data_IF_088466991201
#
_entry.id   IF_088466991201
#
_cell.length_a   1.000
_cell.length_b   1.000
_cell.length_c   1.000
_cell.angle_alpha   90.00
_cell.angle_beta   90.00
_cell.angle_gamma   90.00
#
_symmetry.space_group_name_H-M   'P 1'
#
loop_
_entity.id
_entity.type
_entity.pdbx_description
1 polymer ?
#
# COMPACT_ATOMS: atom_id res chain seq x y z
N UNK A 1 12.99 -10.54 10.91
CA UNK A 1 12.82 -9.10 10.89
C UNK A 1 12.54 -8.60 9.17
N UNK A 2 11.37 -8.96 9.12
CA UNK A 2 10.93 -8.65 7.84
C UNK A 2 10.74 -6.91 7.62
N UNK A 3 11.73 -6.40 7.52
CA UNK A 3 11.44 -4.84 7.17
C UNK A 3 10.53 -4.46 6.49
N UNK A 4 9.89 -4.05 7.24
CA UNK A 4 8.19 -2.80 6.87
C UNK A 4 9.05 -1.73 6.14
N UNK A 5 9.48 -1.65 5.28
CA UNK A 5 10.05 -1.03 3.74
C UNK A 5 8.97 -1.48 3.00
N UNK A 6 7.62 -1.03 3.77
CA UNK A 6 6.00 -0.55 2.79
C UNK A 6 7.16 -0.86 0.70
N UNK A 7 6.31 -1.62 0.43
CA UNK A 7 7.04 -1.52 -0.98
C UNK A 7 5.99 -0.87 -1.72
N UNK A 8 6.33 0.32 -1.90
CA UNK A 8 5.69 1.36 -2.06
C UNK A 8 5.05 0.85 -3.48
N UNK A 9 5.58 0.30 -4.50
CA UNK A 9 4.97 0.04 -5.69
C UNK A 9 3.63 -1.07 -5.25
N UNK A 10 3.78 -2.04 -4.58
CA UNK A 10 3.34 -2.91 -4.00
C UNK A 10 1.71 -2.69 -4.02
N UNK A 11 1.86 -1.88 -2.90
CA UNK A 11 0.85 -1.05 -2.30
C UNK A 11 0.09 -0.19 -3.23
N UNK A 12 1.42 0.23 -4.27
CA UNK A 12 0.55 1.43 -5.15
C UNK A 12 -0.22 0.25 -6.47
N UNK A 13 0.48 -0.86 -6.72
CA UNK A 13 -0.40 -1.68 -7.41
C UNK A 13 -2.06 -2.29 -6.98
N UNK A 14 -2.02 -2.40 -5.61
CA UNK A 14 -2.88 -2.97 -4.59
C UNK A 14 -4.08 -1.99 -4.96
N UNK A 15 -3.34 -0.55 -4.49
CA UNK A 15 -4.87 0.67 -4.86
C UNK A 15 -4.70 0.86 -6.51
N UNK A 16 -4.21 0.82 -7.39
CA UNK A 16 -4.63 0.47 -8.56
C UNK A 16 -5.77 -0.86 -8.76
N UNK A 17 -5.60 -2.22 -8.68
CA UNK A 17 -6.42 -3.05 -8.10
C UNK A 17 -8.04 -2.33 -7.56
N UNK A 18 -7.82 -1.93 -6.55
CA UNK A 18 -9.31 -1.60 -5.86
C UNK A 18 -9.74 -0.23 -6.71
N UNK A 19 -9.42 0.47 -7.16
CA UNK A 19 -9.77 1.63 -8.16
C UNK A 19 -10.13 0.94 -9.52
N UNK A 20 -10.19 -0.29 -9.68
CA UNK A 20 -10.67 -1.01 -10.86
C UNK A 20 -12.55 -0.96 -10.85
N UNK A 21 -13.05 -0.81 -9.87
CA UNK A 21 -14.44 -1.04 -8.99
C UNK A 21 -15.23 -2.46 -9.47
N UNK A 22 -13.59 -3.34 -9.75
CA UNK A 22 -13.95 -4.66 -9.97
C UNK A 22 -13.79 -5.33 -8.42
N UNK A 23 -14.40 -6.68 -7.93
CA UNK A 23 -14.09 -7.38 -7.05
C UNK A 23 -13.36 -8.15 -7.32
N UNK A 24 -11.86 -8.23 -6.72
CA UNK A 24 -10.79 -8.92 -6.93
C UNK A 24 -10.03 -9.33 -6.12
N UNK A 25 -9.57 -10.78 -6.13
CA UNK A 25 -9.13 -11.80 -5.46
C UNK A 25 -7.45 -11.28 -5.18
N UNK A 26 -7.20 -11.84 -4.02
CA UNK A 26 -5.40 -12.31 -3.75
C UNK A 26 -4.58 -12.35 -4.85
N UNK A 27 -5.01 -13.65 -5.70
CA UNK A 27 -4.46 -14.58 -6.56
C UNK A 27 -4.37 -13.27 -8.09
N UNK A 28 -5.60 -12.39 -8.35
CA UNK A 28 -5.47 -11.73 -9.28
C UNK A 28 -4.04 -10.47 -8.93
N UNK A 29 -4.57 -9.81 -7.76
CA UNK A 29 -3.23 -8.99 -7.21
C UNK A 29 -1.68 -9.88 -7.02
N UNK A 30 -1.78 -11.03 -6.89
CA UNK A 30 -0.41 -11.53 -6.81
C UNK A 30 -0.16 -11.60 -8.65
N UNK A 31 -0.99 -11.90 -9.20
CA UNK A 31 -0.58 -12.11 -11.23
C UNK A 31 -0.09 -10.68 -11.58
N UNK A 32 -0.57 -10.17 -11.08
CA UNK A 32 -0.26 -8.25 -11.60
C UNK A 32 0.84 -7.69 -10.67
N UNK A 33 1.29 -8.39 -9.35
CA UNK A 33 3.00 -7.88 -8.89
C UNK A 33 3.84 -8.78 -8.95
N UNK A 34 3.80 -10.37 -9.51
CA UNK A 34 4.22 -10.78 -10.50
C UNK A 34 4.90 -10.52 -11.06
N UNK A 35 4.06 -10.10 -11.87
CA UNK A 35 4.20 -9.30 -13.47
C UNK A 35 5.09 -8.65 -13.74
N UNK A 36 5.20 -7.15 -12.64
CA UNK A 36 5.34 -6.18 -12.54
C UNK A 36 7.27 -6.82 -12.22
N UNK A 37 7.41 -7.84 -11.57
CA UNK A 37 8.85 -8.01 -10.63
C UNK A 37 9.53 -9.22 -11.49
N UNK A 38 8.40 -9.57 -12.55
CA UNK A 38 9.06 -10.37 -13.46
C UNK A 38 9.51 -12.06 -13.02
N UNK A 39 8.78 -12.17 -11.89
CA UNK A 39 8.39 -13.90 -10.98
C UNK A 39 6.97 -14.00 -11.65
N UNK A 40 6.62 -15.13 -10.32
CA UNK A 40 5.26 -15.91 -10.72
C UNK A 40 4.82 -15.65 -9.64
N UNK A 41 3.88 -15.74 -9.45
CA UNK A 41 2.55 -15.30 -8.90
C UNK A 41 2.28 -16.25 -7.27
N UNK A 42 2.64 -17.23 -7.48
CA UNK A 42 3.22 -18.25 -6.56
C UNK A 42 4.89 -18.19 -5.61
N UNK A 43 5.00 -17.16 -6.18
CA UNK A 43 6.58 -16.75 -5.24
C UNK A 43 6.24 -16.79 -3.88
N UNK A 44 6.79 -17.10 -2.60
CA UNK A 44 6.71 -16.47 -1.86
C UNK A 44 7.01 -15.13 -1.48
N UNK A 45 7.82 -14.61 -2.15
CA UNK A 45 8.42 -12.84 -2.14
C UNK A 45 7.26 -12.29 -1.99
N UNK A 46 6.44 -12.44 -3.09
CA UNK A 46 5.36 -11.78 -3.61
C UNK A 46 4.24 -11.74 -3.05
N UNK A 47 3.80 -13.18 -2.48
CA UNK A 47 2.65 -13.68 -1.74
C UNK A 47 2.73 -12.39 -0.51
N UNK A 48 3.78 -13.12 0.66
CA UNK A 48 4.36 -12.06 1.71
C UNK A 48 4.25 -10.52 1.53
N UNK A 49 4.33 -9.82 -0.24
CA UNK A 49 4.51 -8.37 -0.30
C UNK A 49 2.85 -7.92 0.29
N UNK A 50 2.27 -8.62 -0.93
CA UNK A 50 0.72 -8.16 -1.25
C UNK A 50 0.47 -8.71 0.52
N UNK A 51 0.01 -10.09 0.94
CA UNK A 51 0.00 -9.91 2.31
C UNK A 51 0.29 -9.27 3.34
N UNK A 52 0.92 -8.60 3.37
CA UNK A 52 1.37 -7.32 4.09
C UNK A 52 1.17 -6.01 3.59
N UNK A 53 1.19 -5.97 2.94
CA UNK A 53 0.52 -4.30 1.92
C UNK A 53 -1.39 -3.99 1.94
N UNK A 54 -1.43 -5.55 1.76
CA UNK A 54 -3.05 -5.58 1.71
C UNK A 54 -3.62 -5.55 3.07
N UNK A 55 -3.36 -6.18 3.85
CA UNK A 55 -3.65 -6.00 5.53
C UNK A 55 -3.19 -4.52 6.13
N UNK A 56 -2.07 -4.06 5.65
CA UNK A 56 -2.34 -2.65 5.74
C UNK A 56 -3.03 -1.68 5.42
N UNK A 57 -3.45 -1.48 4.28
CA UNK A 57 -4.18 -1.11 3.65
C UNK A 57 -5.52 -1.51 4.23
N UNK A 58 -6.29 -2.51 3.95
CA UNK A 58 -7.55 -3.04 4.54
C UNK A 58 -7.46 -2.60 6.33
N UNK A 59 -6.61 -2.82 7.12
CA UNK A 59 -6.82 -1.87 8.64
C UNK A 59 -6.59 -1.04 8.86
N UNK A 60 -5.78 -0.19 7.64
CA UNK A 60 -5.95 1.37 7.77
C UNK A 60 -7.14 2.22 7.14
N UNK A 61 -7.66 1.55 6.13
CA UNK A 61 -8.82 2.14 5.98
C UNK A 61 -8.81 2.97 4.27
N UNK A 62 -7.91 2.13 3.96
CA UNK A 62 -7.67 2.96 2.43
C UNK A 62 -7.80 1.72 1.11
N UNK A 63 -8.62 0.88 1.58
CA UNK A 63 -9.82 -0.47 0.73
C UNK A 63 -10.23 -0.76 1.27
N UNK A 64 -11.48 -1.17 1.16
CA UNK A 64 -12.28 -1.91 1.73
C UNK A 64 -11.89 -3.59 1.05
N UNK A 65 -11.69 -4.55 1.97
CA UNK A 65 -11.37 -6.10 1.88
C UNK A 65 -11.73 -7.09 2.59
N UNK A 66 -11.60 -8.04 2.43
CA UNK A 66 -11.76 -9.19 3.73
C UNK A 66 -10.96 -9.20 4.25
N UNK A 67 -11.73 -9.08 5.82
CA UNK A 67 -10.56 -9.37 6.99
C UNK A 67 -10.52 -10.81 7.37
N UNK A 68 -9.53 -11.52 8.07
CA UNK A 68 -8.08 -10.95 7.89
C UNK A 68 -7.90 -11.26 6.37
N UNK A 69 -6.61 -9.85 6.26
CA UNK A 69 -6.27 -9.80 4.82
C UNK A 69 -5.43 -11.22 4.11
N UNK A 70 -5.66 -12.19 3.59
CA UNK A 70 -5.09 -13.73 2.98
C UNK A 70 -4.94 -14.06 2.01
N UNK A 71 -4.44 -14.99 2.03
CA UNK A 71 -4.28 -15.49 -0.19
C UNK A 71 -6.10 -16.10 -0.76
N UNK A 72 -7.24 -15.93 0.74
CA UNK A 72 -8.29 -16.24 0.25
C UNK A 72 -9.04 -14.66 0.26
N UNK A 73 -8.32 -13.38 0.78
CA UNK A 73 -9.21 -12.26 0.44
C UNK A 73 -9.37 -11.82 -0.36
N UNK A 74 -10.86 -10.76 -0.88
CA UNK A 74 -11.08 -10.45 -1.68
C UNK A 74 -10.68 -8.44 -1.17
N UNK A 75 -10.27 -7.60 -2.75
CA UNK A 75 -10.51 -6.22 -2.32
C UNK A 75 -12.04 -5.89 -3.11
N UNK A 76 -12.97 -5.47 -2.68
CA UNK A 76 -14.09 -4.64 -3.13
C UNK A 76 -14.23 -3.02 -3.62
N UNK A 77 -13.01 -2.30 -2.73
CA UNK A 77 -13.32 -0.84 -3.63
C UNK A 77 -11.96 -0.38 -2.83
N UNK A 78 -11.68 0.71 -3.54
CA UNK A 78 -10.58 1.89 -3.11
C UNK A 78 -11.70 3.02 -2.16
N UNK A 79 -11.09 3.34 -0.63
CA UNK A 79 -11.59 4.46 -0.22
C UNK A 79 -11.25 5.64 -0.59
N UNK A 80 -11.74 6.85 -0.61
CA UNK A 80 -11.39 8.06 -0.81
C UNK A 80 -10.04 8.47 -0.09
N UNK A 81 -9.69 8.12 0.93
CA UNK A 81 -8.06 7.70 1.50
C UNK A 81 -7.17 7.50 0.48
N UNK A 82 -7.72 5.86 0.58
CA UNK A 82 -6.83 5.19 -0.18
C UNK A 82 -6.62 5.93 -2.42
N UNK A 83 -7.63 6.77 -2.85
CA UNK A 83 -7.55 7.50 -3.83
C UNK A 83 -6.89 8.51 -3.67
N UNK A 84 -6.61 9.35 -2.87
CA UNK A 84 -6.22 10.51 -2.04
C UNK A 84 -4.01 9.52 -2.75
N UNK A 85 -4.17 8.92 -1.63
CA UNK A 85 -2.82 8.07 -1.36
C UNK A 85 -2.50 7.72 -3.03
N UNK A 86 -3.35 6.95 -3.79
CA UNK A 86 -2.98 6.70 -5.30
C UNK A 86 -2.73 7.70 -6.23
N UNK A 87 -3.53 8.93 -5.90
CA UNK A 87 -3.32 10.28 -7.09
C UNK A 87 -1.68 10.72 -6.37
N UNK A 88 -1.38 10.65 -5.13
CA UNK A 88 0.37 10.99 -4.92
C UNK A 88 1.12 9.94 -5.41
N UNK A 89 0.92 8.34 -5.16
CA UNK A 89 2.01 7.71 -6.00
C UNK A 89 1.85 7.66 -7.60
N UNK A 90 1.06 8.08 -8.26
CA UNK A 90 0.82 8.41 -9.59
C UNK A 90 1.37 9.74 -10.05
N UNK A 91 1.33 10.68 -9.74
CA UNK A 91 2.45 11.70 -9.53
C UNK A 91 3.62 11.61 -8.66
N UNK A 92 4.85 11.95 -10.11
CA UNK A 92 6.18 11.59 -9.87
C UNK A 92 6.81 12.51 -8.91
N UNK A 93 6.27 13.69 -8.76
CA UNK A 93 6.72 15.29 -8.38
C UNK A 93 6.78 15.43 -6.92
N UNK A 94 4.92 14.85 -6.48
CA UNK A 94 4.13 15.02 -5.74
C UNK A 94 5.01 13.87 -4.75
N UNK A 95 4.99 12.58 -5.22
CA UNK A 95 5.28 11.58 -4.37
C UNK A 95 7.14 12.07 -3.92
N UNK A 96 7.90 12.49 -4.54
CA UNK A 96 9.03 12.83 -4.14
C UNK A 96 9.25 13.55 -3.17
N UNK A 97 8.23 14.19 -3.02
CA UNK A 97 8.35 15.47 -1.17
C UNK A 97 7.79 14.89 -0.42
N UNK A 98 6.69 13.77 -0.72
CA UNK A 98 5.74 13.13 0.31
C UNK A 98 6.88 11.74 1.00
N UNK A 99 7.26 10.95 0.27
CA UNK A 99 7.76 9.37 0.35
C UNK A 99 8.76 10.05 1.56
N UNK A 100 9.55 10.97 1.25
CA UNK A 100 10.71 11.10 2.67
C UNK A 100 10.28 11.14 4.16
N UNK A 101 9.11 11.93 3.79
CA UNK A 101 8.06 12.23 4.82
C UNK A 101 7.83 11.07 5.85
N UNK A 102 7.16 9.97 4.70
CA UNK A 102 6.27 9.15 5.06
C UNK A 102 7.89 8.11 5.57
N UNK A 103 8.30 8.11 4.94
CA UNK A 103 9.72 6.99 5.00
C UNK A 103 10.42 7.61 6.76
N UNK A 104 10.41 8.82 6.95
CA UNK A 104 11.28 9.29 8.00
C UNK A 104 9.96 8.31 9.29
N UNK A 105 8.85 8.89 9.45
CA UNK A 105 7.71 8.32 9.92
C UNK A 105 7.48 6.40 10.40
N UNK A 106 7.59 6.05 8.99
CA UNK A 106 7.53 4.28 8.78
C UNK A 106 8.66 3.79 9.07
N UNK A 107 9.97 4.46 9.27
CA UNK A 107 11.20 4.16 8.98
C UNK A 107 12.19 4.56 10.22
N UNK A 108 11.43 4.85 10.95
CA UNK A 108 12.32 5.87 12.32
C UNK A 108 12.92 5.02 13.19
N UNK A 109 14.26 5.14 13.53
CA UNK A 109 15.30 4.63 14.54
C UNK A 109 14.93 3.65 15.44
N UNK A 110 14.98 2.74 15.45
CA UNK A 110 14.95 1.34 16.24
C UNK A 110 13.59 0.77 17.08
N UNK A 111 12.96 1.95 17.29
CA UNK A 111 11.77 0.68 18.28
C UNK A 111 10.04 1.49 17.91
N UNK A 112 9.81 2.12 17.06
CA UNK A 112 8.49 2.91 16.95
C UNK A 112 8.46 2.89 15.30
N UNK A 113 8.32 1.52 15.11
CA UNK A 113 7.49 1.15 13.52
C UNK A 113 6.06 1.79 13.75
N UNK A 114 5.63 2.96 12.66
CA UNK A 114 4.47 3.00 12.85
C UNK A 114 3.66 2.21 11.52
N UNK A 115 2.37 1.83 11.37
CA UNK A 115 1.85 1.46 10.28
C UNK A 115 1.76 2.91 9.47
N UNK A 116 0.91 2.71 8.01
CA UNK A 116 0.71 4.01 7.15
C UNK A 116 -0.89 3.94 7.59
N UNK A 117 -0.98 4.54 8.54
CA UNK A 117 -2.66 4.93 9.14
C UNK A 117 -2.69 6.48 8.21
N UNK A 118 -4.45 6.58 8.46
CA UNK A 118 -4.78 7.83 7.92
C UNK A 118 -4.28 9.19 8.65
N UNK A 119 -3.80 9.05 9.74
CA UNK A 119 -3.43 10.42 10.39
C UNK A 119 -1.91 10.42 9.87
N UNK A 120 -0.97 9.67 10.04
CA UNK A 120 -0.06 9.42 9.61
C UNK A 120 0.54 10.31 8.11
N UNK A 121 -0.77 9.57 6.99
CA UNK A 121 -0.77 10.17 6.05
C UNK A 121 -1.02 11.57 5.70
N UNK A 122 -1.93 11.92 6.86
CA UNK A 122 -2.67 13.63 7.08
C UNK A 122 -1.67 14.18 7.49
N UNK A 123 -0.47 13.46 8.39
CA UNK A 123 0.65 14.85 8.60
C UNK A 123 1.72 14.68 7.90
N UNK A 124 1.97 13.84 7.04
CA UNK A 124 2.72 13.81 6.09
C UNK A 124 2.27 14.72 4.83
N UNK A 125 1.03 14.78 4.40
CA UNK A 125 0.63 15.98 3.72
C UNK A 125 0.76 17.52 3.69
N UNK A 126 0.46 17.96 5.37
CA UNK A 126 0.49 18.84 5.72
C UNK A 126 1.73 19.61 5.74
N UNK A 127 2.81 18.90 6.21
CA UNK A 127 3.97 18.89 6.09
C UNK A 127 4.49 19.70 4.91
N UNK A 128 3.89 18.97 3.33
CA UNK A 128 4.38 18.98 2.13
C UNK A 128 3.64 20.46 2.06
N UNK A 129 2.55 20.83 2.43
CA UNK A 129 1.68 21.92 2.49
C UNK A 129 2.64 23.75 3.12
N UNK A 130 3.41 22.98 3.98
CA UNK A 130 3.61 24.09 4.80
C UNK A 130 5.25 24.57 3.85
N UNK A 131 5.58 23.49 2.52
CA UNK A 131 6.69 24.28 2.04
C UNK A 131 6.28 24.34 0.41
#
# INVERSE_FOLDING_TARGET
MTDFTADWATIRDLLRIARRDEVLGFHDASVVVAARIGTRADDPEVIRAILAAGDALASNGFIRASLPFDEEAWIFAITPLGSQLLDWLDDEARWRRLQPLLDEKLGGTSDSYQPLSADTFGDALARVAAH
#
